data_IF_885784026719
#
_entry.id   IF_885784026719
#
_cell.length_a   1.000
_cell.length_b   1.000
_cell.length_c   1.000
_cell.angle_alpha   90.00
_cell.angle_beta   90.00
_cell.angle_gamma   90.00
#
_symmetry.space_group_name_H-M   'P 1'
#
loop_
_entity.id
_entity.type
_entity.pdbx_description
1 polymer ?
#
# COMPACT_ATOMS: atom_id res chain seq x y z
N UNK A 1 -5.82 -15.17 5.39
CA UNK A 1 -6.47 -13.63 5.93
C UNK A 1 -5.42 -12.93 5.48
N UNK A 2 -5.85 -12.27 4.90
CA UNK A 2 -4.49 -11.31 3.71
C UNK A 2 -4.98 -10.00 3.73
N UNK A 3 -3.39 -9.09 3.78
CA UNK A 3 -3.73 -7.83 4.33
C UNK A 3 -2.77 -6.71 3.32
N UNK A 4 -3.68 -5.90 2.79
CA UNK A 4 -3.97 -4.86 1.86
C UNK A 4 -3.43 -3.45 2.23
N UNK A 5 -2.06 -3.14 2.26
CA UNK A 5 -2.03 -1.88 2.23
C UNK A 5 -1.82 -0.82 1.17
N UNK A 6 -2.80 0.41 1.41
CA UNK A 6 -2.45 1.29 0.04
C UNK A 6 -2.22 2.50 0.71
N UNK A 7 -1.04 2.73 -0.28
CA UNK A 7 -0.58 3.99 -0.07
C UNK A 7 -1.44 5.62 -0.77
N UNK A 8 -1.85 5.87 -0.31
CA UNK A 8 -2.82 7.32 -1.19
C UNK A 8 -2.72 8.62 -0.55
N UNK A 9 -2.30 9.73 -0.43
CA UNK A 9 -2.49 10.81 0.05
C UNK A 9 -3.60 11.44 0.29
N UNK A 10 -4.83 11.01 -0.32
CA UNK A 10 -6.66 10.91 -0.29
C UNK A 10 -7.20 9.93 0.23
N UNK A 11 -7.59 9.98 1.32
CA UNK A 11 -9.32 8.58 1.69
C UNK A 11 -10.05 8.62 0.07
N UNK A 12 -9.67 7.54 -0.59
CA UNK A 12 -10.28 6.94 -1.56
C UNK A 12 -11.42 6.14 -0.19
N UNK A 13 -12.54 6.42 -1.20
CA UNK A 13 -14.37 6.18 0.03
C UNK A 13 -13.43 4.36 -0.02
N UNK A 14 -13.26 3.95 1.09
CA UNK A 14 -12.93 2.24 1.57
C UNK A 14 -13.91 1.28 0.94
N UNK A 15 -15.32 1.86 0.64
CA UNK A 15 -16.07 1.26 -0.08
C UNK A 15 -15.95 0.53 -1.70
N UNK A 16 -14.98 1.15 -2.11
CA UNK A 16 -14.47 1.07 -3.67
C UNK A 16 -13.42 -0.29 -3.36
N UNK A 17 -12.86 0.22 -2.86
CA UNK A 17 -11.30 -0.53 -2.69
C UNK A 17 -12.15 -2.41 -1.86
N UNK A 18 -12.96 -2.06 -1.03
CA UNK A 18 -13.41 -3.31 -0.30
C UNK A 18 -14.39 -3.83 -1.16
N UNK A 19 -15.07 -3.49 -2.49
CA UNK A 19 -15.50 -3.99 -3.52
C UNK A 19 -14.70 -4.56 -4.02
N UNK A 20 -13.52 -4.39 -4.56
CA UNK A 20 -12.58 -4.93 -5.57
C UNK A 20 -11.81 -5.95 -4.85
N UNK A 21 -11.28 -5.83 -3.55
CA UNK A 21 -10.55 -6.70 -2.50
C UNK A 21 -11.41 -8.31 -2.17
N UNK A 22 -12.51 -7.99 -2.09
CA UNK A 22 -13.77 -9.12 -1.41
C UNK A 22 -13.16 -9.20 -0.50
N UNK A 23 -14.25 -9.79 0.57
CA UNK A 23 -14.72 -9.56 2.37
C UNK A 23 -13.65 -10.40 3.22
N UNK A 24 -12.98 -11.00 2.43
CA UNK A 24 -11.78 -11.64 3.49
C UNK A 24 -10.66 -10.95 3.45
N UNK A 25 -10.30 -9.31 3.14
CA UNK A 25 -9.40 -8.92 3.25
C UNK A 25 -9.20 -7.69 4.14
N UNK A 26 -8.37 -7.63 5.14
CA UNK A 26 -7.85 -6.08 5.65
C UNK A 26 -7.23 -5.44 5.02
N UNK A 27 -7.61 -4.20 5.23
CA UNK A 27 -7.48 -2.54 4.02
C UNK A 27 -6.73 -2.07 4.83
N UNK A 28 -5.48 -2.10 5.15
CA UNK A 28 -5.13 -0.54 5.88
C UNK A 28 -4.75 0.37 4.70
N UNK A 29 -4.46 1.87 5.42
CA UNK A 29 -4.41 3.11 5.14
C UNK A 29 -3.36 3.78 5.24
N UNK A 30 -2.77 4.24 4.26
CA UNK A 30 -1.71 5.24 4.69
C UNK A 30 -1.89 6.62 3.80
N UNK A 31 -1.63 7.61 4.71
CA UNK A 31 -1.83 8.81 3.62
C UNK A 31 -0.13 9.49 3.21
N UNK A 32 0.89 8.83 3.92
CA UNK A 32 2.28 9.33 3.99
C UNK A 32 2.67 7.56 3.64
N UNK A 33 4.09 7.71 2.58
CA UNK A 33 5.25 6.91 2.52
C UNK A 33 5.58 6.31 3.94
N UNK A 34 5.99 7.41 4.65
CA UNK A 34 6.59 6.96 6.10
C UNK A 34 5.91 6.58 6.64
N UNK A 35 4.69 6.40 6.74
CA UNK A 35 3.69 5.70 7.12
C UNK A 35 3.42 4.46 7.26
N UNK A 36 3.39 3.94 5.69
CA UNK A 36 3.20 3.11 5.17
C UNK A 36 4.45 2.03 5.79
N UNK A 37 5.79 2.52 5.44
CA UNK A 37 6.79 1.96 6.00
C UNK A 37 6.41 1.21 7.75
N UNK A 38 6.26 2.69 8.51
CA UNK A 38 5.73 2.19 9.97
C UNK A 38 4.89 1.03 9.78
N UNK A 39 4.08 0.95 9.17
CA UNK A 39 3.11 -0.31 8.87
C UNK A 39 3.36 -1.67 8.73
N UNK A 40 4.25 -1.30 7.62
CA UNK A 40 5.31 -2.53 6.73
C UNK A 40 5.90 -3.26 8.14
N UNK A 41 6.52 -1.94 8.77
CA UNK A 41 7.09 -2.87 10.00
C UNK A 41 6.57 -3.42 11.17
N UNK A 42 5.30 -2.91 11.60
CA UNK A 42 4.10 -3.58 12.82
C UNK A 42 3.61 -4.36 12.28
N UNK A 43 3.21 -5.01 10.62
CA UNK A 43 2.45 -5.76 10.49
C UNK A 43 2.40 -6.23 9.03
N UNK A 44 2.35 -7.91 9.28
CA UNK A 44 2.94 -8.64 7.70
C UNK A 44 2.08 -7.99 6.85
N UNK A 45 1.82 -7.46 5.55
CA UNK A 45 1.50 -7.14 4.75
C UNK A 45 1.71 -7.70 3.66
N UNK A 46 0.59 -8.34 2.87
CA UNK A 46 0.64 -9.28 1.65
C UNK A 46 1.15 -8.86 -0.06
N UNK A 47 0.34 -7.74 0.30
CA UNK A 47 0.05 -6.43 -0.81
C UNK A 47 0.01 -5.15 -0.88
N UNK A 48 0.80 -4.62 -1.19
CA UNK A 48 0.76 -2.75 -0.84
C UNK A 48 0.70 -2.21 -2.44
N UNK A 49 -0.25 -1.68 -2.34
CA UNK A 49 -0.94 -0.66 -3.31
C UNK A 49 -0.55 0.94 -3.27
N UNK A 50 0.26 0.92 -4.48
CA UNK A 50 0.85 2.53 -5.12
C UNK A 50 -0.22 2.82 -6.17
N UNK A 51 -1.05 4.00 -5.93
CA UNK A 51 -1.09 5.21 -6.91
C UNK A 51 -0.21 5.67 -7.84
N UNK A 52 0.30 5.73 -8.60
CA UNK A 52 1.71 6.20 -9.47
C UNK A 52 1.35 7.62 -9.59
N UNK A 53 0.17 8.39 -9.38
CA UNK A 53 -0.13 9.93 -9.63
C UNK A 53 0.24 10.55 -8.47
N UNK A 54 0.48 10.05 -7.37
CA UNK A 54 0.23 10.55 -6.33
C UNK A 54 1.64 10.66 -5.53
N UNK A 55 2.27 10.01 -5.89
CA UNK A 55 3.46 9.54 -5.09
C UNK A 55 5.00 10.27 -5.78
N UNK A 56 5.64 10.99 -4.70
CA UNK A 56 7.02 11.51 -5.61
C UNK A 56 7.96 10.42 -5.79
N UNK A 57 8.66 10.34 -6.59
CA UNK A 57 9.96 9.73 -7.19
C UNK A 57 11.12 8.73 -6.25
N UNK A 58 10.88 9.75 -5.18
CA UNK A 58 11.76 9.52 -4.38
C UNK A 58 11.41 8.77 -3.18
N UNK A 59 9.78 9.24 -2.98
CA UNK A 59 9.18 8.21 -1.73
C UNK A 59 8.48 7.04 -2.50
N UNK A 60 8.73 6.96 -3.51
CA UNK A 60 8.46 5.68 -4.38
C UNK A 60 9.53 4.75 -4.34
N UNK A 61 11.03 5.18 -4.24
CA UNK A 61 11.89 4.43 -4.24
C UNK A 61 11.98 3.71 -2.73
N UNK A 62 11.93 4.90 -1.73
CA UNK A 62 11.81 4.46 -0.16
C UNK A 62 11.10 3.32 -0.12
N UNK A 63 9.67 3.69 -0.35
CA UNK A 63 8.61 2.27 -0.13
C UNK A 63 9.39 1.02 -0.80
N UNK A 64 9.67 0.93 -2.04
CA UNK A 64 10.19 -0.38 -2.44
C UNK A 64 11.21 -0.71 -2.14
N UNK A 65 12.29 0.14 -1.48
CA UNK A 65 13.45 -0.19 -0.60
C UNK A 65 13.19 -1.03 0.58
N UNK A 66 11.93 -0.25 1.89
CA UNK A 66 11.17 -0.56 2.59
C UNK A 66 10.65 -1.98 2.72
N UNK A 67 9.69 -2.37 1.14
CA UNK A 67 9.02 -3.63 1.36
C UNK A 67 10.54 -4.95 0.78
N UNK A 68 11.07 -4.48 0.11
CA UNK A 68 12.31 -5.23 -0.08
C UNK A 68 13.00 -5.75 1.13
N UNK A 69 13.22 -5.32 2.12
CA UNK A 69 13.88 -4.94 3.21
C UNK A 69 13.01 -6.22 4.53
N UNK A 70 12.02 -5.36 4.27
CA UNK A 70 10.91 -5.75 5.67
C UNK A 70 9.81 -6.61 5.35
N UNK A 71 9.59 -6.62 3.99
CA UNK A 71 7.96 -6.97 4.16
C UNK A 71 8.55 -8.42 2.35
N UNK A 72 9.87 -9.01 1.86
CA UNK A 72 10.35 -8.81 0.30
C UNK A 72 9.22 -10.31 0.18
N UNK A 73 8.15 -10.66 0.88
CA UNK A 73 7.34 -11.46 0.01
C UNK A 73 6.02 -10.77 -0.08
N UNK A 74 5.99 -9.59 0.11
CA UNK A 74 4.54 -8.50 -0.14
C UNK A 74 4.84 -8.25 -1.76
N UNK A 75 3.42 -8.63 -2.21
CA UNK A 75 3.32 -8.08 -3.53
C UNK A 75 3.16 -6.24 -3.79
N UNK A 76 3.97 -5.88 -4.44
CA UNK A 76 3.36 -4.63 -5.30
C UNK A 76 2.70 -4.51 -6.33
N UNK A 77 1.74 -4.00 -6.21
CA UNK A 77 0.53 -3.45 -7.36
C UNK A 77 0.52 -1.70 -7.33
N UNK A 78 0.91 -1.65 -8.77
CA UNK A 78 1.23 -0.09 -9.40
C UNK A 78 0.03 0.26 -10.07
N UNK A 79 -0.89 0.97 -9.61
CA UNK A 79 -1.90 1.46 -10.24
C UNK A 79 -1.39 2.45 -11.37
N UNK A 80 -1.84 2.39 -13.10
CA UNK A 80 -1.68 3.11 -14.17
C UNK A 80 -2.27 4.66 -13.62
N UNK A 81 -2.16 5.68 -13.79
CA UNK A 81 -2.76 6.82 -14.44
C UNK A 81 -3.87 6.37 -14.91
N UNK A 82 -5.13 7.34 -14.21
CA UNK A 82 -6.35 7.26 -14.67
C UNK A 82 -6.43 9.08 -15.30
#
# INVERSE_FOLDING_TARGET
MSVVLVVEPQLFSTQALSKQFGHARIVLHSATPARAVAILQAVMVDTVVIPDDKIEEADYAMLLSAMRLIAPASTLICLPRG
#
